data_IF_164830766392
#
_entry.id   IF_164830766392
#
_cell.length_a   1.000
_cell.length_b   1.000
_cell.length_c   1.000
_cell.angle_alpha   90.00
_cell.angle_beta   90.00
_cell.angle_gamma   90.00
#
_symmetry.space_group_name_H-M   'P 1'
#
loop_
_entity.id
_entity.type
_entity.pdbx_description
1 polymer ?
#
# COMPACT_ATOMS: atom_id res chain seq x y z
N UNK A 1 -8.13 -25.63 -11.43
CA UNK A 1 -6.71 -26.00 -10.82
C UNK A 1 -5.91 -25.81 -11.40
N UNK A 2 -5.21 -24.12 -11.74
CA UNK A 2 -4.09 -23.90 -12.62
C UNK A 2 -3.67 -22.70 -11.71
N UNK A 3 -1.91 -23.08 -11.46
CA UNK A 3 -0.97 -21.64 -11.65
C UNK A 3 -0.88 -20.89 -10.63
N UNK A 4 -1.55 -20.99 -9.43
CA UNK A 4 -0.70 -20.17 -8.29
C UNK A 4 0.47 -20.12 -8.29
N UNK A 5 1.51 -19.94 -8.87
CA UNK A 5 3.28 -20.01 -9.04
C UNK A 5 3.14 -19.12 -7.54
N UNK A 6 3.56 -19.87 -6.36
CA UNK A 6 4.54 -20.33 -5.95
C UNK A 6 5.52 -18.77 -5.55
N UNK A 7 6.09 -18.97 -4.26
CA UNK A 7 7.22 -17.96 -3.30
C UNK A 7 8.01 -17.87 -4.86
N UNK A 8 8.36 -16.78 -5.09
CA UNK A 8 9.90 -16.45 -5.50
C UNK A 8 10.59 -16.55 -5.64
N UNK A 9 11.87 -17.33 -5.51
CA UNK A 9 12.96 -17.76 -4.43
C UNK A 9 13.70 -16.81 -4.95
N UNK A 10 14.58 -16.21 -4.45
CA UNK A 10 16.11 -15.00 -4.43
C UNK A 10 16.77 -15.88 -5.58
N UNK A 11 17.53 -15.02 -6.60
CA UNK A 11 18.66 -15.52 -7.42
C UNK A 11 19.88 -15.86 -6.70
N UNK A 12 20.04 -16.89 -7.07
CA UNK A 12 20.93 -17.95 -6.19
C UNK A 12 22.40 -17.44 -5.35
N UNK A 13 21.89 -16.75 -4.21
CA UNK A 13 23.55 -16.26 -3.53
C UNK A 13 22.92 -15.93 -1.81
N UNK A 14 23.88 -16.61 -1.05
CA UNK A 14 23.24 -17.23 0.31
C UNK A 14 22.25 -15.35 0.80
N UNK A 15 21.88 -15.72 1.72
CA UNK A 15 21.17 -13.70 1.93
C UNK A 15 21.64 -13.83 3.09
N UNK A 16 22.00 -12.20 3.54
CA UNK A 16 22.75 -11.84 4.33
C UNK A 16 22.01 -11.92 5.29
N UNK A 17 22.95 -12.05 6.83
CA UNK A 17 21.82 -12.21 7.86
C UNK A 17 20.95 -11.06 7.84
N UNK A 18 20.01 -12.03 8.07
CA UNK A 18 18.56 -11.03 7.90
C UNK A 18 18.00 -11.84 9.58
N UNK A 19 17.28 -11.14 10.14
CA UNK A 19 16.48 -11.52 11.35
C UNK A 19 15.12 -12.38 10.84
N UNK A 20 14.71 -11.72 9.58
CA UNK A 20 13.70 -12.66 8.87
C UNK A 20 14.01 -13.25 7.77
N UNK A 21 13.03 -14.48 7.54
CA UNK A 21 13.75 -15.03 6.50
C UNK A 21 12.78 -15.15 5.40
N UNK A 22 11.62 -14.05 5.16
CA UNK A 22 10.79 -14.04 4.12
C UNK A 22 10.27 -12.75 4.36
N UNK A 23 9.51 -12.16 3.18
CA UNK A 23 8.38 -10.85 3.04
C UNK A 23 7.21 -11.64 2.27
N UNK A 24 6.13 -11.26 3.15
CA UNK A 24 4.42 -11.63 2.59
C UNK A 24 3.61 -10.16 2.07
N UNK A 25 3.79 -10.53 0.67
CA UNK A 25 2.73 -9.56 0.31
C UNK A 25 1.16 -10.01 0.89
N UNK A 26 0.51 -9.12 1.69
CA UNK A 26 -0.74 -9.28 1.82
C UNK A 26 -1.83 -8.31 1.28
N UNK A 27 -2.79 -8.96 0.20
CA UNK A 27 -4.04 -7.89 -0.27
C UNK A 27 -4.75 -8.35 -0.40
N UNK A 28 -6.24 -7.75 -0.59
CA UNK A 28 -7.24 -7.87 -0.43
C UNK A 28 -7.96 -9.02 -1.14
N UNK A 29 -7.38 -9.25 -2.58
CA UNK A 29 -7.77 -9.96 -3.48
C UNK A 29 -8.88 -10.10 -4.26
N UNK A 30 -9.14 -10.77 -5.35
CA UNK A 30 -10.31 -9.93 -6.31
C UNK A 30 -10.48 -10.88 -6.97
N UNK A 31 -11.46 -11.32 -7.95
CA UNK A 31 -12.39 -12.08 -8.92
C UNK A 31 -11.50 -12.30 -9.90
N UNK A 32 -11.03 -13.15 -10.46
CA UNK A 32 -10.07 -13.34 -11.89
C UNK A 32 -10.70 -13.64 -13.08
N UNK A 33 -12.18 -13.66 -13.13
CA UNK A 33 -13.47 -14.19 -14.15
C UNK A 33 -14.74 -14.21 -13.29
N UNK A 34 -15.84 -13.84 -14.33
CA UNK A 34 -17.29 -13.71 -14.22
C UNK A 34 -17.90 -15.14 -12.88
N UNK A 35 -16.89 -16.05 -13.03
CA UNK A 35 -17.29 -17.17 -12.39
C UNK A 35 -17.13 -17.18 -10.89
N UNK A 36 -16.04 -16.58 -10.43
CA UNK A 36 -15.25 -16.23 -9.70
C UNK A 36 -16.03 -14.80 -8.42
N UNK A 37 -16.72 -14.00 -9.39
CA UNK A 37 -17.47 -12.78 -8.70
C UNK A 37 -18.20 -13.10 -7.86
N UNK A 38 -19.10 -13.92 -7.80
CA UNK A 38 -20.21 -14.08 -6.60
C UNK A 38 -19.83 -14.90 -5.37
N UNK A 39 -18.84 -16.03 -5.61
CA UNK A 39 -18.08 -16.55 -4.59
C UNK A 39 -17.29 -15.80 -3.88
N UNK A 40 -16.29 -14.57 -4.75
CA UNK A 40 -15.91 -13.66 -4.19
C UNK A 40 -16.17 -12.59 -3.16
N UNK A 41 -17.70 -11.83 -3.13
CA UNK A 41 -18.48 -11.34 -2.38
C UNK A 41 -18.99 -12.19 -1.44
N UNK A 42 -19.68 -13.54 -1.44
CA UNK A 42 -19.76 -14.20 -0.52
C UNK A 42 -18.33 -14.24 0.56
N UNK A 43 -17.00 -14.57 0.04
CA UNK A 43 -16.75 -14.28 1.12
C UNK A 43 -15.66 -12.79 2.00
N UNK A 44 -16.02 -12.09 0.41
CA UNK A 44 -15.89 -10.52 1.79
C UNK A 44 -16.90 -10.48 2.43
N UNK A 45 -18.26 -10.85 2.25
CA UNK A 45 -19.24 -10.53 3.67
C UNK A 45 -19.65 -11.71 4.31
N UNK A 46 -18.64 -13.12 4.12
CA UNK A 46 -18.53 -13.95 5.72
C UNK A 46 -18.77 -13.40 6.79
N UNK A 47 -19.31 -14.02 7.65
CA UNK A 47 -19.91 -13.55 8.87
C UNK A 47 -20.78 -12.17 9.09
N UNK A 48 -20.97 -11.25 8.21
CA UNK A 48 -22.33 -10.36 7.74
C UNK A 48 -23.51 -10.40 7.73
N UNK A 49 -23.91 -9.80 7.94
CA UNK A 49 -25.87 -9.64 7.60
C UNK A 49 -25.76 -9.51 6.37
N UNK A 50 -25.00 -9.01 5.01
CA UNK A 50 -25.90 -8.80 3.74
C UNK A 50 -26.19 -9.94 2.85
N UNK A 51 -27.41 -9.13 2.48
CA UNK A 51 -28.39 -10.11 1.66
C UNK A 51 -28.23 -10.27 0.36
N UNK A 52 -28.63 -10.99 -0.29
CA UNK A 52 -27.57 -11.43 -1.59
C UNK A 52 -28.62 -10.63 -2.81
N UNK A 53 -29.45 -10.30 -2.68
CA UNK A 53 -29.76 -9.32 -4.21
C UNK A 53 -28.98 -7.85 -3.71
N UNK A 54 -28.03 -7.70 -2.55
CA UNK A 54 -27.10 -6.72 -2.51
C UNK A 54 -25.67 -7.35 -3.73
N UNK A 55 -25.17 -8.43 -3.06
CA UNK A 55 -24.14 -9.35 -3.71
C UNK A 55 -24.84 -9.35 -5.11
N UNK A 56 -25.49 -9.42 -5.49
CA UNK A 56 -25.99 -9.28 -7.02
C UNK A 56 -26.04 -8.00 -7.65
N UNK A 57 -26.41 -6.80 -7.00
CA UNK A 57 -26.30 -5.60 -7.36
C UNK A 57 -24.74 -5.15 -7.71
N UNK A 58 -23.77 -6.11 -6.47
CA UNK A 58 -22.21 -5.27 -6.67
C UNK A 58 -21.70 -6.10 -7.96
N UNK A 59 -22.11 -7.26 -7.67
CA UNK A 59 -21.95 -8.31 -9.04
C UNK A 59 -21.81 -7.64 -10.54
N UNK A 60 -23.26 -6.96 -10.74
CA UNK A 60 -23.32 -6.03 -12.51
C UNK A 60 -22.04 -5.00 -12.36
N UNK A 61 -21.53 -4.20 -11.41
CA UNK A 61 -20.33 -4.12 -11.43
C UNK A 61 -18.97 -4.36 -12.21
N UNK A 62 -18.83 -5.57 -11.57
CA UNK A 62 -18.01 -6.37 -12.29
C UNK A 62 -18.16 -6.76 -13.52
N UNK A 63 -19.52 -7.15 -14.70
CA UNK A 63 -19.61 -7.37 -15.37
C UNK A 63 -19.15 -6.61 -16.49
N UNK A 64 -18.74 -5.53 -16.49
CA UNK A 64 -18.52 -3.84 -16.83
C UNK A 64 -17.12 -4.22 -17.40
N UNK A 65 -16.33 -5.09 -16.28
CA UNK A 65 -14.88 -5.49 -16.55
C UNK A 65 -14.79 -7.20 -16.99
N UNK A 66 -15.72 -7.56 -17.82
CA UNK A 66 -15.55 -9.39 -18.14
C UNK A 66 -15.20 -10.08 -16.37
N UNK A 67 -16.13 -9.44 -15.32
CA UNK A 67 -15.82 -10.15 -14.04
C UNK A 67 -14.56 -10.52 -13.03
N UNK A 68 -13.47 -9.23 -14.48
CA UNK A 68 -12.11 -9.32 -13.53
C UNK A 68 -11.97 -8.14 -12.84
N UNK A 69 -11.53 -8.24 -11.63
CA UNK A 69 -10.84 -7.66 -10.86
C UNK A 69 -9.67 -7.12 -11.43
N UNK A 70 -8.71 -6.26 -11.26
CA UNK A 70 -7.36 -5.60 -11.87
C UNK A 70 -6.35 -5.94 -10.55
N UNK A 71 -6.96 -6.16 -9.81
CA UNK A 71 -5.95 -6.06 -8.55
C UNK A 71 -5.10 -7.47 -8.05
N UNK A 72 -5.56 -8.39 -8.57
CA UNK A 72 -4.88 -9.78 -8.70
C UNK A 72 -3.30 -9.37 -9.74
N UNK A 73 -4.08 -9.33 -11.08
CA UNK A 73 -2.76 -8.69 -12.08
C UNK A 73 -1.63 -7.74 -11.30
N UNK A 74 -2.71 -6.46 -10.70
CA UNK A 74 -1.14 -5.44 -10.15
C UNK A 74 -0.33 -6.08 -9.12
N UNK A 75 -1.35 -7.04 -7.92
CA UNK A 75 -0.20 -7.50 -6.70
C UNK A 75 1.00 -8.80 -7.51
N UNK A 76 0.53 -9.44 -8.67
CA UNK A 76 1.50 -10.12 -9.45
C UNK A 76 2.71 -9.00 -10.28
N UNK A 77 2.30 -7.81 -10.98
CA UNK A 77 3.12 -7.26 -11.01
C UNK A 77 4.21 -6.60 -10.06
N UNK A 78 3.65 -6.10 -8.81
CA UNK A 78 4.33 -5.41 -7.26
C UNK A 78 5.02 -6.68 -6.93
N UNK A 79 4.70 -7.60 -6.72
CA UNK A 79 5.37 -9.27 -5.96
C UNK A 79 6.91 -9.09 -7.53
N UNK A 80 6.65 -9.38 -8.55
CA UNK A 80 7.91 -9.08 -9.28
C UNK A 80 9.07 -7.86 -9.29
N UNK A 81 8.30 -6.91 -9.22
CA UNK A 81 9.13 -5.97 -9.08
C UNK A 81 9.72 -5.62 -7.49
N UNK A 82 9.17 -6.25 -6.46
CA UNK A 82 9.34 -5.99 -4.99
C UNK A 82 10.81 -7.28 -5.03
N UNK A 83 10.72 -8.21 -6.16
CA UNK A 83 11.71 -9.51 -5.85
C UNK A 83 12.67 -8.81 -6.72
N UNK A 84 12.54 -8.52 -7.96
CA UNK A 84 13.67 -7.73 -8.36
C UNK A 84 14.26 -6.39 -7.46
N UNK A 85 13.76 -5.97 -6.61
CA UNK A 85 14.65 -4.73 -5.60
C UNK A 85 15.31 -5.55 -4.85
N UNK A 86 14.45 -6.66 -4.46
CA UNK A 86 15.05 -7.39 -2.83
C UNK A 86 16.31 -8.19 -3.58
N UNK A 87 16.82 -8.92 -4.46
CA UNK A 87 17.49 -9.86 -5.75
C UNK A 87 18.59 -8.57 -5.85
N UNK A 88 18.55 -7.13 -5.85
CA UNK A 88 19.47 -6.17 -6.70
C UNK A 88 20.06 -5.72 -5.56
N UNK A 89 19.52 -5.18 -4.51
CA UNK A 89 19.72 -4.01 -3.44
C UNK A 89 19.50 -4.82 -2.12
N UNK A 90 18.98 -5.71 -2.00
CA UNK A 90 19.13 -6.87 -0.75
C UNK A 90 17.68 -6.38 0.26
N UNK A 91 17.37 -6.81 1.31
CA UNK A 91 17.96 -8.31 1.47
C UNK A 91 16.75 -8.98 0.48
N UNK A 92 18.48 -10.36 0.01
CA UNK A 92 17.47 -11.18 -0.93
C UNK A 92 16.75 -12.59 -0.12
N UNK A 93 15.52 -12.13 0.39
CA UNK A 93 14.47 -12.86 0.93
C UNK A 93 13.32 -12.90 -0.01
N UNK A 94 12.89 -14.63 -0.20
CA UNK A 94 11.80 -15.12 -0.79
C UNK A 94 10.46 -14.15 -0.46
N UNK A 95 10.18 -14.16 -1.31
CA UNK A 95 8.36 -13.11 -1.30
C UNK A 95 7.06 -13.76 -1.52
N UNK A 96 6.50 -13.89 -0.97
CA UNK A 96 5.02 -14.65 -0.90
C UNK A 96 3.92 -13.74 -0.98
N UNK A 97 3.05 -14.21 -1.32
CA UNK A 97 1.69 -13.43 -1.66
C UNK A 97 0.16 -14.80 -1.09
N UNK A 98 0.01 -13.80 -0.58
CA UNK A 98 -1.48 -14.07 0.00
C UNK A 98 -2.58 -12.81 0.13
N UNK A 99 -4.11 -13.12 -0.43
CA UNK A 99 -4.98 -12.98 -0.39
C UNK A 99 -5.92 -12.70 1.32
N UNK A 100 -7.01 -11.60 1.54
CA UNK A 100 -7.69 -11.90 2.12
C UNK A 100 -8.91 -13.24 2.00
N UNK A 101 -9.67 -12.46 0.86
CA UNK A 101 -10.60 -12.80 0.48
C UNK A 101 -10.97 -13.41 -1.24
N UNK A 102 -9.81 -13.61 -1.47
CA UNK A 102 -9.86 -14.75 -2.97
C UNK A 102 -8.38 -14.84 -3.15
N UNK A 103 -8.16 -16.29 -4.31
CA UNK A 103 -6.86 -17.07 -4.31
C UNK A 103 -5.88 -15.89 -4.64
N UNK A 104 -4.68 -16.23 -4.29
CA UNK A 104 -4.40 -17.36 -3.24
C UNK A 104 -4.18 -16.95 -1.96
N UNK A 105 -4.99 -17.48 -1.10
CA UNK A 105 -5.67 -16.56 0.52
C UNK A 105 -4.59 -17.04 0.82
N UNK A 106 -4.75 -15.79 2.00
CA UNK A 106 -3.58 -16.18 2.93
C UNK A 106 -3.04 -17.53 3.42
N UNK A 107 -4.15 -18.47 4.12
CA UNK A 107 -3.85 -19.77 5.00
C UNK A 107 -2.85 -20.67 3.93
N UNK A 108 -3.41 -20.63 2.74
CA UNK A 108 -2.35 -20.88 1.44
C UNK A 108 -0.92 -20.88 1.73
N UNK A 109 -0.44 -19.36 1.16
CA UNK A 109 0.42 -19.03 1.19
C UNK A 109 1.07 -19.34 2.67
N UNK A 110 0.84 -19.15 3.63
CA UNK A 110 1.35 -19.07 5.00
C UNK A 110 1.48 -20.59 5.38
N UNK A 111 0.86 -21.88 4.99
CA UNK A 111 1.10 -23.00 4.89
C UNK A 111 2.17 -23.74 3.75
N UNK A 112 2.60 -23.22 2.72
CA UNK A 112 3.30 -23.11 1.55
C UNK A 112 4.83 -22.51 2.74
N UNK A 113 4.56 -21.08 3.75
CA UNK A 113 5.71 -20.44 4.22
C UNK A 113 6.12 -21.42 5.16
N UNK A 114 5.18 -22.45 6.12
CA UNK A 114 5.75 -23.60 6.93
C UNK A 114 6.48 -24.46 6.14
N UNK A 115 5.97 -25.06 5.73
CA UNK A 115 6.56 -26.14 4.58
C UNK A 115 8.50 -25.48 4.02
N UNK A 116 8.28 -24.84 3.89
CA UNK A 116 9.05 -24.28 2.65
C UNK A 116 10.74 -23.79 4.26
N UNK A 117 9.68 -23.88 5.22
CA UNK A 117 11.14 -23.77 6.55
C UNK A 117 10.65 -22.50 6.91
N UNK A 118 10.41 -21.11 6.46
CA UNK A 118 10.24 -20.13 6.95
C UNK A 118 9.57 -20.16 8.11
N UNK A 119 10.37 -19.45 9.35
CA UNK A 119 10.12 -19.16 10.56
C UNK A 119 9.32 -17.82 11.01
N UNK A 120 10.24 -17.03 10.33
CA UNK A 120 9.98 -15.63 11.06
C UNK A 120 9.92 -14.60 9.70
N UNK A 121 8.87 -13.90 9.02
CA UNK A 121 8.25 -13.27 7.94
C UNK A 121 7.82 -11.95 8.31
N UNK A 122 8.01 -10.67 7.54
CA UNK A 122 7.73 -9.43 7.13
C UNK A 122 6.62 -9.49 6.35
N UNK A 123 5.32 -8.84 6.96
CA UNK A 123 3.98 -8.58 6.25
C UNK A 123 3.90 -6.69 5.72
N UNK A 124 4.08 -7.22 4.26
CA UNK A 124 3.74 -5.68 3.63
C UNK A 124 2.59 -5.84 3.08
N UNK A 125 2.00 -5.33 3.47
CA UNK A 125 -0.05 -4.90 3.41
C UNK A 125 -0.12 -3.97 2.21
N UNK A 126 -0.51 -4.18 1.51
CA UNK A 126 -0.88 -3.10 0.46
C UNK A 126 -1.48 -2.22 0.68
N UNK A 127 -2.29 -2.10 1.86
CA UNK A 127 -3.08 -0.50 2.37
C UNK A 127 -2.17 0.43 3.08
N UNK A 128 -2.03 1.37 2.68
CA UNK A 128 -1.18 2.49 3.32
C UNK A 128 -1.41 3.16 4.23
N UNK A 129 -3.17 2.88 4.44
CA UNK A 129 -3.78 4.22 5.69
C UNK A 129 -4.08 3.62 6.70
N UNK A 130 -4.31 3.38 8.07
CA UNK A 130 -4.33 3.41 9.01
C UNK A 130 -5.96 3.63 9.29
N UNK A 131 -7.14 2.42 8.99
CA UNK A 131 -8.31 2.50 9.31
C UNK A 131 -8.25 1.05 9.94
N UNK A 132 -10.04 0.91 9.75
CA UNK A 132 -10.12 -0.39 10.28
C UNK A 132 -10.41 -1.84 9.18
N UNK A 133 -10.32 -1.31 8.01
CA UNK A 133 -10.52 -1.98 7.16
C UNK A 133 -9.20 -2.21 6.89
N UNK A 134 -8.23 -1.06 6.66
CA UNK A 134 -7.13 -0.71 5.63
C UNK A 134 -5.90 -1.54 6.59
N UNK A 135 -6.29 -1.63 8.24
CA UNK A 135 -4.99 -2.05 9.02
C UNK A 135 -5.31 -3.11 9.72
N UNK A 136 -6.01 -2.70 10.91
CA UNK A 136 -6.76 -3.82 12.22
C UNK A 136 -7.25 -5.17 11.48
N UNK A 137 -8.00 -5.05 10.39
CA UNK A 137 -8.50 -6.70 9.21
C UNK A 137 -7.20 -7.06 9.03
N UNK A 138 -6.28 -6.71 8.50
CA UNK A 138 -5.32 -7.41 8.18
C UNK A 138 -4.20 -8.14 9.08
N UNK A 139 -4.21 -7.36 10.40
CA UNK A 139 -3.72 -7.77 11.56
C UNK A 139 -4.61 -8.87 11.29
N UNK A 140 -5.87 -8.78 12.09
CA UNK A 140 -6.70 -10.05 12.51
C UNK A 140 -7.04 -11.30 11.28
N UNK A 141 -7.16 -11.23 9.86
CA UNK A 141 -6.70 -11.73 8.87
C UNK A 141 -5.44 -12.35 9.11
N UNK A 142 -4.31 -12.01 9.55
CA UNK A 142 -2.98 -12.77 9.27
C UNK A 142 -3.12 -13.38 10.63
N UNK A 143 -3.97 -13.47 11.41
CA UNK A 143 -3.50 -13.89 13.10
C UNK A 143 -4.86 -15.38 12.84
N UNK A 144 -5.66 -14.89 12.39
CA UNK A 144 -6.92 -16.12 11.65
C UNK A 144 -5.91 -17.24 11.02
N UNK A 145 -5.09 -16.88 9.92
CA UNK A 145 -4.84 -17.78 8.42
C UNK A 145 -3.31 -18.44 9.79
N UNK A 146 -3.28 -18.03 10.16
CA UNK A 146 -1.85 -18.49 11.19
C UNK A 146 -2.00 -19.57 12.37
N UNK A 147 -3.59 -19.24 12.62
CA UNK A 147 -4.16 -19.93 13.87
C UNK A 147 -4.67 -21.05 12.81
N UNK A 148 -5.38 -21.45 11.46
CA UNK A 148 -6.07 -22.35 10.71
C UNK A 148 -4.73 -23.14 10.61
N UNK A 149 -3.31 -22.51 9.74
CA UNK A 149 -2.22 -23.08 9.89
C UNK A 149 -1.68 -24.17 10.98
N UNK A 150 -1.72 -23.64 12.15
CA UNK A 150 -1.24 -24.11 13.63
C UNK A 150 0.20 -23.89 13.67
N UNK A 151 0.68 -24.79 14.57
CA UNK A 151 1.86 -24.40 15.46
C UNK A 151 2.96 -24.88 14.28
N UNK A 152 3.10 -24.78 13.39
CA UNK A 152 3.87 -24.41 12.29
C UNK A 152 3.83 -23.38 11.39
N UNK A 153 3.05 -22.71 11.55
CA UNK A 153 2.67 -21.22 10.99
C UNK A 153 4.05 -20.15 11.60
N UNK A 154 4.55 -19.36 10.54
CA UNK A 154 5.75 -18.86 10.87
C UNK A 154 5.51 -17.69 12.00
N UNK A 155 5.91 -16.88 12.80
CA UNK A 155 5.93 -16.13 13.57
C UNK A 155 6.03 -14.37 12.23
N UNK A 156 4.49 -13.89 12.18
CA UNK A 156 4.46 -12.85 11.00
C UNK A 156 4.18 -11.62 11.43
N UNK A 157 5.10 -10.90 11.27
CA UNK A 157 4.93 -9.35 12.13
C UNK A 157 5.06 -8.27 11.21
N UNK A 158 3.66 -7.32 10.88
CA UNK A 158 3.35 -6.23 9.53
C UNK A 158 4.10 -5.05 10.14
N UNK A 159 4.58 -4.98 8.80
CA UNK A 159 5.21 -3.72 8.18
C UNK A 159 4.50 -2.15 8.68
N UNK A 160 5.00 -1.28 9.04
CA UNK A 160 4.46 -0.21 9.79
C UNK A 160 3.66 0.57 8.40
N UNK A 161 2.54 1.27 8.60
CA UNK A 161 1.54 2.04 7.20
C UNK A 161 2.71 3.04 6.64
N UNK A 162 2.91 2.73 5.45
CA UNK A 162 3.32 3.81 4.60
C UNK A 162 3.23 4.87 3.96
N UNK A 163 1.84 5.91 4.20
CA UNK A 163 0.96 6.49 3.90
C UNK A 163 1.64 8.32 3.19
N UNK A 164 3.07 8.46 4.33
CA UNK A 164 3.99 9.14 4.13
C UNK A 164 5.57 8.71 4.11
N UNK A 165 5.55 7.79 3.44
CA UNK A 165 7.20 7.03 3.29
C UNK A 165 7.76 7.84 1.94
N UNK A 166 8.78 8.54 1.62
CA UNK A 166 9.02 9.39 0.51
C UNK A 166 8.88 8.31 -1.02
N UNK A 167 9.38 7.25 -1.30
CA UNK A 167 8.74 6.95 -1.90
C UNK A 167 7.67 6.89 -2.52
N UNK A 168 6.91 6.39 -1.58
CA UNK A 168 5.18 6.43 -1.77
C UNK A 168 4.82 7.86 -2.18
N UNK A 169 4.88 8.97 -1.36
CA UNK A 169 4.41 10.48 -2.12
C UNK A 169 5.51 10.69 -3.32
N UNK A 170 6.18 10.41 -3.46
CA UNK A 170 7.36 10.49 -5.03
C UNK A 170 6.39 9.85 -6.00
N UNK A 171 6.03 8.33 -5.92
CA UNK A 171 5.13 7.81 -7.19
C UNK A 171 3.85 8.01 -7.01
N UNK A 172 3.54 8.91 -6.16
CA UNK A 172 2.16 9.61 -6.48
C UNK A 172 1.83 10.95 -6.95
N UNK A 173 2.90 11.69 -6.85
CA UNK A 173 3.44 12.93 -7.55
C UNK A 173 3.85 12.74 -8.72
N UNK A 174 4.53 11.83 -9.16
CA UNK A 174 5.20 11.29 -10.43
C UNK A 174 3.57 11.26 -11.10
N UNK A 175 2.83 10.07 -10.96
CA UNK A 175 1.77 10.36 -11.41
C UNK A 175 0.91 11.17 -11.78
N UNK A 176 0.90 12.10 -10.66
CA UNK A 176 -0.18 13.52 -10.81
C UNK A 176 0.75 14.60 -12.06
N UNK A 177 2.06 14.82 -12.21
CA UNK A 177 2.98 15.34 -13.09
C UNK A 177 2.63 14.74 -14.10
N UNK A 178 2.23 13.42 -14.50
CA UNK A 178 2.33 12.88 -15.64
C UNK A 178 1.24 13.22 -16.18
N UNK A 179 0.13 13.51 -15.43
CA UNK A 179 -1.69 13.62 -15.75
C UNK A 179 -1.38 15.02 -16.05
N UNK A 180 -0.65 15.93 -15.28
CA UNK A 180 -1.07 17.61 -15.56
C UNK A 180 -0.41 17.78 -16.88
N UNK A 181 0.90 16.98 -17.43
CA UNK A 181 2.00 17.28 -18.67
C UNK A 181 0.75 17.24 -19.81
N UNK A 182 -0.57 16.19 -20.19
CA UNK A 182 -1.56 15.48 -20.40
C UNK A 182 -2.52 16.71 -20.68
N UNK A 183 -2.56 17.92 -20.09
CA UNK A 183 -3.31 19.04 -20.13
C UNK A 183 -2.83 19.80 -21.27
N UNK A 184 -4.05 20.58 -21.85
CA UNK A 184 -4.03 21.87 -22.61
C UNK A 184 -2.44 22.77 -22.12
N UNK A 185 -2.06 23.29 -22.33
CA UNK A 185 -0.68 24.31 -21.68
C UNK A 185 -1.16 25.50 -21.05
N UNK A 186 -2.63 25.82 -21.44
CA UNK A 186 -3.44 27.33 -21.21
C UNK A 186 -4.61 26.77 -20.58
N UNK A 187 -4.73 25.60 -19.82
CA UNK A 187 -5.45 25.07 -18.96
C UNK A 187 -5.07 24.34 -17.58
N UNK A 188 -3.29 24.11 -17.59
CA UNK A 188 -2.47 23.70 -16.52
C UNK A 188 -2.73 24.59 -15.56
N UNK A 189 -2.44 25.26 -15.69
CA UNK A 189 -2.36 26.82 -14.79
C UNK A 189 -3.79 26.93 -13.83
N UNK A 190 -4.78 26.45 -14.03
CA UNK A 190 -6.45 26.61 -13.92
C UNK A 190 -6.58 24.91 -13.26
N UNK A 191 -5.99 23.89 -13.66
CA UNK A 191 -6.25 22.66 -13.47
C UNK A 191 -6.23 22.69 -11.98
N UNK A 192 -7.46 22.19 -11.08
CA UNK A 192 -7.29 21.29 -9.83
C UNK A 192 -7.27 20.25 -9.88
N UNK A 193 -6.50 19.73 -8.35
CA UNK A 193 -6.01 18.26 -8.05
C UNK A 193 -7.34 17.80 -7.28
N UNK A 194 -7.70 16.73 -7.68
CA UNK A 194 -8.83 16.19 -6.42
C UNK A 194 -8.52 14.48 -6.21
N UNK A 195 -8.17 14.59 -5.57
CA UNK A 195 -7.38 13.45 -4.41
C UNK A 195 -9.04 12.74 -4.03
N UNK A 196 -8.93 11.47 -4.58
CA UNK A 196 -10.47 10.81 -4.06
C UNK A 196 -10.14 9.67 -3.28
N UNK A 197 -11.05 9.22 -2.23
CA UNK A 197 -10.13 8.09 -1.41
C UNK A 197 -11.81 7.30 -0.87
N UNK A 198 -11.44 6.25 -0.56
CA UNK A 198 -13.04 5.38 -0.44
C UNK A 198 -13.32 6.20 1.34
N UNK A 199 -14.56 6.43 1.07
CA UNK A 199 -15.15 6.71 2.90
C UNK A 199 -15.11 5.76 3.11
N UNK A 200 -15.42 5.08 4.56
CA UNK A 200 -15.69 4.99 6.03
C UNK A 200 -16.38 5.50 6.79
N UNK A 201 -17.28 4.41 7.29
CA UNK A 201 -18.22 4.73 8.33
C UNK A 201 -17.82 5.78 9.84
N UNK A 202 -18.32 6.98 10.00
CA UNK A 202 -17.97 8.33 10.45
C UNK A 202 -17.34 7.78 11.79
N UNK A 203 -18.49 6.76 12.25
CA UNK A 203 -17.50 6.23 13.73
C UNK A 203 -16.25 5.29 13.37
N UNK A 204 -16.17 4.70 12.50
CA UNK A 204 -14.59 4.25 12.52
C UNK A 204 -13.68 5.30 11.97
N UNK A 205 -14.09 6.59 11.12
CA UNK A 205 -13.02 7.61 10.94
C UNK A 205 -12.81 8.03 11.95
N UNK A 206 -13.63 8.95 13.11
CA UNK A 206 -13.59 9.58 14.19
C UNK A 206 -12.05 8.43 14.85
N UNK A 207 -12.66 7.47 15.31
CA UNK A 207 -11.63 6.64 16.10
C UNK A 207 -10.35 5.79 14.75
N UNK A 208 -10.06 6.56 14.23
CA UNK A 208 -8.83 6.41 13.08
C UNK A 208 -7.88 7.00 12.77
N UNK A 209 -6.72 6.87 12.62
CA UNK A 209 -5.37 8.04 11.84
C UNK A 209 -5.98 8.53 10.48
N UNK A 210 -7.26 7.67 10.02
CA UNK A 210 -7.09 7.66 8.26
C UNK A 210 -7.38 9.03 7.63
N UNK A 211 -8.48 9.74 8.32
CA UNK A 211 -8.44 11.35 7.48
C UNK A 211 -7.34 12.27 7.71
N UNK A 212 -6.34 12.28 8.94
CA UNK A 212 -5.25 12.73 8.95
C UNK A 212 -3.93 12.33 8.15
N UNK A 213 -4.04 11.12 7.93
CA UNK A 213 -3.13 10.80 7.03
C UNK A 213 -3.32 10.79 5.66
N UNK A 214 -4.69 10.72 5.60
CA UNK A 214 -5.23 11.35 3.88
C UNK A 214 -4.58 12.68 3.41
N UNK A 215 -5.13 13.90 4.02
CA UNK A 215 -4.87 15.17 4.13
C UNK A 215 -3.57 15.20 4.19
N UNK A 216 -2.38 14.30 5.12
CA UNK A 216 -1.02 14.71 5.19
C UNK A 216 -0.06 13.73 3.76
N UNK A 217 -0.68 13.06 3.32
CA UNK A 217 -0.51 12.70 1.81
C UNK A 217 -0.80 13.65 0.92
N UNK A 218 -2.05 14.32 1.10
CA UNK A 218 -2.34 14.91 0.12
C UNK A 218 -1.56 16.09 -0.07
N UNK A 219 -0.72 16.56 1.20
CA UNK A 219 -0.10 17.99 1.30
C UNK A 219 1.28 17.80 1.03
N UNK A 220 1.18 16.80 0.94
CA UNK A 220 3.16 15.93 0.91
C UNK A 220 3.45 15.66 -0.81
N UNK A 221 1.76 15.15 -1.26
CA UNK A 221 2.08 15.51 -2.72
C UNK A 221 2.30 16.24 -3.72
N UNK A 222 0.99 17.37 -2.65
CA UNK A 222 1.24 19.18 -3.06
C UNK A 222 2.27 19.81 -3.02
N UNK A 223 2.69 19.69 -1.80
CA UNK A 223 4.18 20.25 -1.44
C UNK A 223 5.62 19.79 -2.81
N UNK A 224 5.14 18.80 -2.47
CA UNK A 224 7.16 18.06 -3.72
C UNK A 224 6.33 18.49 -5.15
N UNK A 225 5.16 18.98 -5.11
CA UNK A 225 4.95 19.08 -6.86
C UNK A 225 5.02 20.51 -7.06
N UNK A 226 5.66 21.60 -5.93
CA UNK A 226 5.82 22.83 -6.17
C UNK A 226 7.23 23.02 -5.59
N UNK A 227 8.04 22.10 -5.52
CA UNK A 227 9.55 21.91 -5.33
C UNK A 227 9.85 22.40 -3.75
N UNK A 228 8.59 23.04 -2.78
CA UNK A 228 8.79 23.25 -1.42
C UNK A 228 9.51 22.52 -0.91
N UNK A 229 9.85 21.35 -0.86
CA UNK A 229 10.94 19.95 -0.60
C UNK A 229 12.34 20.06 -0.85
N UNK A 230 13.16 21.16 -1.52
CA UNK A 230 14.08 21.23 -2.57
C UNK A 230 14.64 22.10 -1.88
N UNK A 231 14.15 22.76 -0.78
CA UNK A 231 15.43 24.30 -0.53
C UNK A 231 15.90 24.30 1.14
N UNK A 232 16.16 23.09 1.55
CA UNK A 232 16.76 23.02 2.80
C UNK A 232 18.06 22.35 2.76
N UNK A 233 19.25 23.11 1.78
CA UNK A 233 20.67 22.09 1.16
C UNK A 233 21.41 23.45 0.55
N UNK A 234 21.18 25.05 1.61
CA UNK A 234 22.17 25.52 1.29
C UNK A 234 22.14 26.73 2.14
N UNK A 235 22.50 26.80 3.14
CA UNK A 235 22.88 27.98 4.27
C UNK A 235 23.72 27.62 5.74
N UNK A 236 24.62 26.49 5.69
CA UNK A 236 25.04 27.10 7.26
C UNK A 236 25.57 28.08 7.64
N UNK A 237 24.35 27.51 8.86
CA UNK A 237 24.64 28.68 10.12
C UNK A 237 25.20 28.02 11.32
N UNK A 238 26.33 27.76 11.77
CA UNK A 238 26.85 27.43 13.00
C UNK A 238 26.28 27.49 14.32
N UNK A 239 25.93 26.96 14.83
CA UNK A 239 25.38 26.53 16.22
C UNK A 239 25.63 25.71 16.97
N UNK A 240 26.64 25.92 18.29
CA UNK A 240 26.56 24.36 19.12
C UNK A 240 25.56 24.81 20.44
N UNK A 241 24.97 23.23 20.48
CA UNK A 241 25.68 22.85 21.56
C UNK A 241 24.59 21.51 22.21
N UNK A 242 25.61 20.99 22.96
CA UNK A 242 25.51 19.19 23.10
C UNK A 242 23.89 18.41 23.43
N UNK A 243 24.17 17.45 23.45
CA UNK A 243 23.91 15.78 24.10
C UNK A 243 23.00 16.11 25.05
N UNK A 244 21.63 15.20 25.07
CA UNK A 244 21.74 13.75 25.18
C UNK A 244 20.84 13.06 25.05
N UNK A 245 20.60 11.42 24.76
CA UNK A 245 20.28 10.62 24.76
C UNK A 245 18.38 9.99 24.87
N UNK A 246 18.05 9.40 23.66
CA UNK A 246 17.35 7.90 23.98
C UNK A 246 15.67 8.12 24.56
N UNK A 247 14.53 7.81 22.54
CA UNK A 247 13.45 7.23 23.07
C UNK A 247 13.41 6.91 21.23
N UNK A 248 13.99 5.91 20.60
CA UNK A 248 13.08 5.55 19.80
C UNK A 248 11.49 5.06 19.66
N UNK A 249 10.83 6.52 19.50
CA UNK A 249 9.67 6.26 19.22
C UNK A 249 9.27 5.81 17.16
N UNK A 250 9.53 4.82 17.40
CA UNK A 250 8.94 4.70 15.88
C UNK A 250 7.45 4.81 15.49
N UNK A 251 6.75 5.67 16.10
CA UNK A 251 5.85 5.99 15.85
C UNK A 251 6.00 7.80 15.61
N UNK A 252 7.09 8.03 15.37
CA UNK A 252 6.80 9.86 15.17
C UNK A 252 8.07 10.28 14.24
N UNK A 253 8.31 9.25 13.40
CA UNK A 253 9.13 10.00 12.26
C UNK A 253 8.79 10.18 10.90
N UNK A 254 8.22 11.68 11.09
CA UNK A 254 8.09 12.70 10.06
C UNK A 254 9.29 12.44 9.36
N UNK A 255 9.08 12.51 7.49
CA UNK A 255 9.99 12.26 7.20
C UNK A 255 10.48 13.54 7.33
N UNK A 256 12.33 13.74 7.18
CA UNK A 256 13.21 14.42 7.14
C UNK A 256 13.31 15.24 6.02
N UNK A 257 13.25 16.60 5.68
CA UNK A 257 13.92 17.09 4.50
C UNK A 257 15.17 16.35 3.94
N UNK A 258 15.59 15.50 4.36
CA UNK A 258 17.08 15.08 3.90
C UNK A 258 15.99 13.75 3.52
N UNK A 259 15.65 13.00 3.91
CA UNK A 259 14.85 12.06 2.79
C UNK A 259 13.91 12.50 1.54
N UNK A 260 13.19 13.35 1.86
CA UNK A 260 12.84 13.83 0.49
C UNK A 260 14.05 14.45 -0.88
N UNK A 261 15.35 14.88 -0.43
CA UNK A 261 16.61 15.49 -0.88
C UNK A 261 17.01 14.11 -1.95
N UNK A 262 17.15 13.26 -0.76
CA UNK A 262 18.02 12.07 -1.31
C UNK A 262 17.45 11.42 -2.02
N UNK A 263 16.08 10.99 -2.69
CA UNK A 263 14.97 10.40 -3.68
C UNK A 263 14.78 11.14 -4.44
N UNK A 264 14.82 12.47 -4.12
CA UNK A 264 14.40 13.73 -5.23
C UNK A 264 15.49 13.59 -6.28
N UNK A 265 16.93 13.25 -5.69
CA UNK A 265 18.06 13.01 -6.97
C UNK A 265 18.03 11.93 -7.64
N UNK A 266 17.24 11.14 -7.38
CA UNK A 266 17.25 9.78 -8.72
C UNK A 266 16.07 10.03 -10.05
N UNK A 267 15.46 11.22 -10.03
CA UNK A 267 14.66 11.27 -10.82
C UNK A 267 14.00 12.85 -11.04
N UNK A 268 14.33 13.24 -11.83
CA UNK A 268 13.77 15.11 -11.90
C UNK A 268 12.70 14.94 -12.47
N UNK A 269 12.03 15.46 -11.35
CA UNK A 269 10.35 15.81 -11.92
C UNK A 269 10.43 17.25 -11.78
N UNK A 270 9.51 17.21 -13.31
CA UNK A 270 9.70 18.32 -14.47
C UNK A 270 9.40 19.79 -14.36
N UNK A 271 8.47 19.60 -12.98
CA UNK A 271 7.35 20.75 -13.09
C UNK A 271 8.09 21.91 -11.85
N UNK A 272 9.13 23.33 -12.06
CA UNK A 272 9.01 24.20 -12.04
C UNK A 272 7.73 25.17 -12.36
N UNK A 273 6.49 25.12 -11.54
CA UNK A 273 5.61 25.86 -11.71
C UNK A 273 5.24 26.83 -10.50
N UNK A 274 5.41 27.80 -10.53
CA UNK A 274 5.14 28.60 -9.40
C UNK A 274 3.62 29.02 -9.22
N UNK A 275 2.93 28.51 -9.82
CA UNK A 275 1.29 28.64 -9.26
C UNK A 275 1.01 27.66 -8.22
N UNK A 276 0.39 27.73 -7.10
CA UNK A 276 -0.29 26.80 -6.34
C UNK A 276 -0.80 26.11 -6.80
N UNK A 277 -1.21 24.51 -7.11
CA UNK A 277 -1.91 23.77 -7.29
C UNK A 277 -2.92 23.71 -6.50
N UNK A 278 -4.32 24.14 -6.83
CA UNK A 278 -5.40 23.81 -5.55
C UNK A 278 -5.83 22.64 -5.41
N UNK A 279 -5.84 21.96 -4.29
CA UNK A 279 -6.58 20.50 -4.33
C UNK A 279 -7.79 20.27 -3.25
N UNK A 280 -8.21 19.31 -3.36
CA UNK A 280 -9.53 18.66 -2.34
C UNK A 280 -9.45 17.74 -2.05
N UNK A 281 -9.54 17.13 -0.98
CA UNK A 281 -9.75 15.56 -0.80
C UNK A 281 -11.05 15.31 -0.26
N UNK A 282 -12.00 14.58 -1.73
CA UNK A 282 -13.09 14.05 -1.84
C UNK A 282 -13.02 12.62 -1.86
N UNK A 283 -14.01 12.04 -1.23
CA UNK A 283 -14.75 10.72 -0.85
C UNK A 283 -15.53 9.93 -1.77
N UNK A 284 -15.51 9.08 -1.53
CA UNK A 284 -16.12 8.10 -2.82
C UNK A 284 -17.03 7.03 -1.85
N UNK A 285 -18.37 7.24 -1.70
CA UNK A 285 -19.10 6.32 -0.97
C UNK A 285 -19.65 5.38 -1.72
N UNK A 286 -19.47 3.86 -1.10
CA UNK A 286 -19.75 2.83 -1.29
C UNK A 286 -21.19 2.43 -1.14
N UNK A 287 -22.05 3.70 -0.12
CA UNK A 287 -23.43 3.69 -0.34
C UNK A 287 -23.90 4.92 -1.51
N UNK A 288 -24.66 4.32 -1.97
CA UNK A 288 -24.98 5.59 -3.18
C UNK A 288 -25.30 7.35 -2.74
N UNK A 289 -26.16 8.09 -3.36
CA UNK A 289 -26.69 9.00 -2.49
C UNK A 289 -27.77 8.88 -1.56
N UNK A 290 -28.38 9.26 -0.30
CA UNK A 290 -29.35 9.19 0.38
C UNK A 290 -30.61 9.22 -0.41
#
# INVERSE_FOLDING_TARGET
>A
MGQYLSAVPPSSLSPAPSPFDAVLLVSFGGPEGPDDVLPFLENVVCGKSVPRWRLLEVARHYELFGGVSPLNSQNRALLAALVGELNEHGPRLPVYWGNRHWHPLLADAIRQMAGDGVRHALALVTSAYGSSAGCRQYVEAIARARAEVGPTAPQIDKLRLFFNHPGFIEAMAERVAAALSELPADARPRARLLFSAHSIPTASAERSPYLGQLRETCRLVADLLRGEGRKASGEEQTGSSDSSESSIDAQSNRPTDRDFAALSQKHELPVKHSHRIKWDLVFQSRSGPP
#
